data_IF_552785276686
#
_entry.id   IF_552785276686
#
_cell.length_a   1.000
_cell.length_b   1.000
_cell.length_c   1.000
_cell.angle_alpha   90.00
_cell.angle_beta   90.00
_cell.angle_gamma   90.00
#
_symmetry.space_group_name_H-M   'P 1'
#
loop_
_entity.id
_entity.type
_entity.pdbx_description
1 polymer ?
#
# COMPACT_ATOMS: atom_id res chain seq x y z
N UNK A 1 -5.92 26.40 -20.78
CA UNK A 1 -7.08 26.11 -20.07
C UNK A 1 -7.10 24.70 -19.64
N UNK A 2 -7.28 24.39 -20.50
CA UNK A 2 -7.93 22.67 -20.57
C UNK A 2 -6.47 22.08 -19.83
N UNK A 3 -5.36 22.12 -20.21
CA UNK A 3 -4.68 21.08 -19.49
C UNK A 3 -4.17 22.17 -18.42
N UNK A 4 -4.30 22.73 -17.72
CA UNK A 4 -4.72 23.88 -16.32
C UNK A 4 -5.46 22.76 -15.32
N UNK A 5 -6.79 22.59 -15.78
CA UNK A 5 -8.17 21.80 -15.28
C UNK A 5 -7.38 20.35 -14.86
N UNK A 6 -7.05 19.75 -15.86
CA UNK A 6 -6.38 18.26 -16.40
C UNK A 6 -5.40 18.42 -15.18
N UNK A 7 -4.22 19.09 -15.22
CA UNK A 7 -3.50 18.88 -14.20
C UNK A 7 -4.17 19.30 -12.47
N UNK A 8 -5.13 19.93 -11.96
CA UNK A 8 -6.12 20.29 -11.32
C UNK A 8 -6.10 19.28 -10.61
N UNK A 9 -7.28 18.47 -11.71
CA UNK A 9 -7.89 16.93 -11.26
C UNK A 9 -6.80 16.23 -10.81
N UNK A 10 -5.62 16.09 -12.22
CA UNK A 10 -4.75 14.95 -11.48
C UNK A 10 -4.13 15.26 -10.01
N UNK A 11 -4.03 16.14 -9.46
CA UNK A 11 -3.34 17.25 -8.33
C UNK A 11 -4.19 16.41 -6.93
N UNK A 12 -5.17 16.65 -7.41
CA UNK A 12 -6.88 16.32 -6.38
C UNK A 12 -6.87 14.88 -6.09
N UNK A 13 -6.61 14.15 -7.42
CA UNK A 13 -7.02 12.60 -7.72
C UNK A 13 -5.61 11.88 -6.45
N UNK A 14 -4.11 12.69 -7.33
CA UNK A 14 -3.34 12.25 -6.06
C UNK A 14 -2.69 12.37 -4.38
N UNK A 15 -3.51 13.66 -4.46
CA UNK A 15 -3.70 13.77 -2.74
C UNK A 15 -4.91 13.44 -2.22
N UNK A 16 -6.45 13.01 -2.76
CA UNK A 16 -7.13 11.85 -2.08
C UNK A 16 -6.55 10.26 -2.35
N UNK A 17 -6.21 10.20 -2.96
CA UNK A 17 -5.03 8.75 -2.60
C UNK A 17 -4.29 8.33 -1.78
N UNK A 18 -3.77 9.53 -1.61
CA UNK A 18 -2.28 10.02 -0.03
C UNK A 18 -2.95 9.92 1.12
N UNK A 19 -4.32 10.62 1.30
CA UNK A 19 -5.04 10.82 2.32
C UNK A 19 -5.47 9.71 2.66
N UNK A 20 -6.35 8.37 1.54
CA UNK A 20 -7.06 7.31 2.05
C UNK A 20 -5.37 6.28 2.25
N UNK A 21 -4.21 6.47 1.93
CA UNK A 21 -3.53 5.79 2.25
C UNK A 21 -3.14 5.94 3.79
N UNK A 22 -2.83 7.42 3.96
CA UNK A 22 -2.69 7.56 5.21
C UNK A 22 -3.63 7.36 6.15
N UNK A 23 -4.54 7.43 5.64
CA UNK A 23 -6.29 6.81 6.36
C UNK A 23 -6.24 5.19 6.92
N UNK A 24 -5.83 4.59 5.96
CA UNK A 24 -5.07 2.86 5.66
C UNK A 24 -4.19 2.66 6.45
N UNK A 25 -2.91 3.34 6.71
CA UNK A 25 -2.14 3.22 7.17
C UNK A 25 -2.17 3.03 8.89
N UNK A 26 -3.05 4.57 8.92
CA UNK A 26 -3.63 4.75 10.63
C UNK A 26 -4.46 3.20 11.03
N UNK A 27 -5.45 3.11 10.34
CA UNK A 27 -5.99 1.64 10.64
C UNK A 27 -5.48 0.38 10.73
N UNK A 28 -4.31 0.30 10.01
CA UNK A 28 -3.28 -0.27 10.34
C UNK A 28 -2.77 -0.49 11.22
N UNK A 29 -1.85 0.37 11.90
CA UNK A 29 -1.23 0.85 13.07
C UNK A 29 -2.64 1.02 14.51
N UNK A 30 -3.72 1.19 14.28
CA UNK A 30 -4.44 1.05 15.23
C UNK A 30 -4.80 -0.93 15.76
N UNK A 31 -4.68 -1.51 14.32
CA UNK A 31 -4.70 -2.91 14.53
C UNK A 31 -3.86 -3.40 14.96
N UNK A 32 -2.90 -2.97 15.33
CA UNK A 32 -1.44 -3.68 15.42
C UNK A 32 -0.82 -4.75 13.98
N UNK A 33 -1.37 -4.22 12.92
CA UNK A 33 -1.38 -5.11 11.37
C UNK A 33 0.70 -5.08 11.44
N UNK A 34 1.23 -4.16 11.81
CA UNK A 34 2.98 -4.05 11.88
C UNK A 34 3.14 -3.45 10.32
N UNK A 35 1.95 -3.18 8.92
CA UNK A 35 2.28 -2.98 8.02
C UNK A 35 2.62 -1.57 7.64
N UNK A 36 4.22 -1.83 6.77
CA UNK A 36 4.83 -0.08 6.78
C UNK A 36 4.13 0.41 5.32
N UNK A 37 3.79 1.86 5.14
CA UNK A 37 3.10 2.58 4.38
C UNK A 37 4.03 1.61 2.98
N UNK A 38 5.27 1.83 2.81
CA UNK A 38 4.97 0.97 1.49
C UNK A 38 4.56 -0.24 1.02
N UNK A 39 4.80 -1.39 1.96
CA UNK A 39 3.50 -2.60 1.75
C UNK A 39 2.17 -2.11 1.95
N UNK A 40 1.42 -1.09 2.58
CA UNK A 40 0.08 -1.13 2.22
C UNK A 40 -0.06 -0.61 0.80
N UNK A 41 0.60 0.15 0.77
CA UNK A 41 0.65 1.04 -0.80
C UNK A 41 0.29 -0.13 -1.83
N UNK A 42 1.17 -1.05 -1.90
CA UNK A 42 1.50 -2.32 -2.64
C UNK A 42 0.98 -3.21 -2.97
N UNK A 43 0.01 -3.47 -1.63
CA UNK A 43 -1.27 -4.13 -1.17
C UNK A 43 -2.23 -4.01 -1.51
N UNK A 44 -2.88 -2.23 -1.84
CA UNK A 44 -3.88 -1.33 -2.35
C UNK A 44 -3.71 -1.44 -3.80
N UNK A 45 -2.06 -1.50 -4.26
CA UNK A 45 -2.40 -1.16 -5.84
C UNK A 45 -2.62 -2.86 -6.05
N UNK A 46 -2.16 -3.74 -5.64
CA UNK A 46 -2.15 -5.29 -5.97
C UNK A 46 -3.98 -5.70 -5.74
N UNK A 47 -4.81 -5.15 -4.76
CA UNK A 47 -5.77 -5.54 -4.40
C UNK A 47 -6.82 -4.72 -5.68
N UNK A 48 -6.61 -3.53 -6.08
CA UNK A 48 -6.66 -2.51 -7.27
C UNK A 48 -6.48 -3.54 -8.35
N UNK A 49 -6.34 -4.13 -8.94
CA UNK A 49 -6.20 -5.15 -9.96
C UNK A 49 -6.88 -6.52 -9.94
N UNK A 50 -7.84 -6.70 -8.77
CA UNK A 50 -8.56 -7.69 -8.45
C UNK A 50 -7.97 -8.74 -7.69
N UNK A 51 -6.90 -8.69 -7.04
CA UNK A 51 -6.32 -9.96 -6.04
C UNK A 51 -7.21 -9.78 -5.06
N UNK A 52 -7.61 -10.77 -4.21
CA UNK A 52 -7.95 -11.10 -2.65
C UNK A 52 -7.45 -10.47 -1.58
N UNK A 53 -8.13 -9.77 -0.98
CA UNK A 53 -7.31 -8.86 0.23
C UNK A 53 -6.74 -10.09 1.07
N UNK A 54 -7.38 -11.50 1.09
CA UNK A 54 -7.13 -12.03 2.18
C UNK A 54 -6.15 -13.06 2.21
N UNK A 55 -5.71 -13.19 0.91
CA UNK A 55 -4.68 -13.69 0.24
C UNK A 55 -3.70 -12.67 0.24
N UNK A 56 -3.94 -11.74 0.07
CA UNK A 56 -2.49 -11.03 0.31
C UNK A 56 -2.30 -10.61 2.21
N UNK A 57 -3.26 -10.75 2.69
CA UNK A 57 -2.80 -10.74 4.22
C UNK A 57 -1.91 -12.31 4.58
N UNK A 58 -2.56 -13.67 4.14
CA UNK A 58 -2.11 -14.61 4.22
C UNK A 58 -0.17 -14.70 3.59
N UNK A 59 -0.14 -13.95 2.76
CA UNK A 59 0.99 -14.10 1.93
C UNK A 59 1.87 -13.03 2.60
N UNK A 60 1.19 -11.77 2.93
CA UNK A 60 2.50 -10.86 4.22
C UNK A 60 2.53 -11.61 5.24
N UNK A 61 1.72 -12.36 5.95
CA UNK A 61 2.06 -13.18 7.39
C UNK A 61 3.28 -13.92 6.58
N UNK A 62 2.94 -14.92 5.85
CA UNK A 62 4.31 -15.88 5.63
C UNK A 62 5.90 -15.09 5.31
N UNK A 63 5.60 -14.08 4.53
CA UNK A 63 6.79 -13.73 4.50
C UNK A 63 7.58 -12.68 5.57
N UNK A 64 6.80 -12.47 6.20
CA UNK A 64 6.91 -11.99 7.72
C UNK A 64 7.76 -12.69 8.35
N UNK A 65 7.08 -14.68 8.76
CA UNK A 65 7.77 -15.37 9.10
C UNK A 65 8.27 -15.63 8.67
N UNK A 66 8.87 -15.49 7.55
CA UNK A 66 10.69 -16.15 6.82
C UNK A 66 11.44 -15.10 7.14
N UNK A 67 12.62 -15.62 7.49
CA UNK A 67 13.71 -14.30 8.01
C UNK A 67 13.72 -13.35 6.84
N UNK A 68 14.62 -12.26 6.96
CA UNK A 68 14.77 -11.44 5.50
C UNK A 68 15.82 -12.32 5.24
N UNK A 69 15.71 -12.55 4.04
CA UNK A 69 16.58 -14.11 2.86
C UNK A 69 17.21 -13.10 2.95
N UNK A 70 18.66 -13.38 3.80
CA UNK A 70 19.84 -12.93 3.83
C UNK A 70 20.95 -13.18 2.71
N UNK A 71 20.63 -12.06 1.76
CA UNK A 71 21.69 -12.13 0.30
C UNK A 71 23.21 -11.89 1.45
N UNK A 72 23.35 -13.09 1.95
CA UNK A 72 24.52 -13.31 2.48
C UNK A 72 25.56 -13.16 0.84
N UNK A 73 25.91 -12.32 0.37
CA UNK A 73 26.45 -12.19 -0.87
C UNK A 73 28.03 -12.29 -0.01
N UNK A 74 29.01 -13.34 -0.39
CA UNK A 74 30.38 -13.99 0.11
C UNK A 74 31.18 -12.49 0.51
#
# INVERSE_FOLDING_TARGET
MLAYLHSIMDNEAARTARESLDLAFHLSNILDAGLDRHTLSVLIALSDIGLNPEALAALVKELRKEPPSTTALP
#
